data_IF_994032852041
#
_entry.id   IF_994032852041
#
_cell.length_a   1.000
_cell.length_b   1.000
_cell.length_c   1.000
_cell.angle_alpha   90.00
_cell.angle_beta   90.00
_cell.angle_gamma   90.00
#
_symmetry.space_group_name_H-M   'P 1'
#
loop_
_entity.id
_entity.type
_entity.pdbx_description
1 polymer ?
#
# COMPACT_ATOMS: atom_id res chain seq x y z
N UNK A 1 7.57 -15.65 -2.66
CA UNK A 1 6.64 -15.93 -3.98
C UNK A 1 6.16 -14.70 -4.49
N UNK A 2 6.85 -14.19 -5.76
CA UNK A 2 5.98 -13.04 -6.24
C UNK A 2 5.01 -12.69 -6.53
N UNK A 3 3.53 -12.49 -5.86
CA UNK A 3 2.68 -12.48 -6.66
C UNK A 3 2.29 -10.82 -7.37
N UNK A 4 2.10 -11.29 -8.75
CA UNK A 4 2.08 -10.23 -9.45
C UNK A 4 0.75 -10.47 -10.65
N UNK A 5 -0.39 -9.64 -10.44
CA UNK A 5 -1.57 -9.29 -11.14
C UNK A 5 -2.04 -8.50 -11.89
N UNK A 6 -2.01 -8.63 -13.24
CA UNK A 6 -2.44 -8.03 -14.49
C UNK A 6 -3.86 -7.32 -14.53
N UNK A 7 -4.53 -5.86 -14.43
CA UNK A 7 -5.64 -5.87 -14.77
C UNK A 7 -5.48 -4.76 -15.47
N UNK A 8 -6.16 -4.99 -17.40
CA UNK A 8 -5.91 -4.17 -18.33
C UNK A 8 -4.43 -3.28 -18.26
N UNK A 9 -4.44 -2.23 -17.46
CA UNK A 9 -3.52 -0.97 -17.97
C UNK A 9 -2.81 -1.14 -16.97
N UNK A 10 -3.25 -1.91 -15.64
CA UNK A 10 -2.45 -1.68 -14.10
C UNK A 10 -1.99 -3.16 -14.00
N UNK A 11 -0.64 -3.56 -13.21
CA UNK A 11 -0.70 -4.48 -12.97
C UNK A 11 0.02 -4.10 -11.03
N UNK A 12 -1.10 -5.20 -10.71
CA UNK A 12 -0.67 -5.37 -9.02
C UNK A 12 0.50 -6.09 -8.28
N UNK A 13 1.39 -6.05 -7.68
CA UNK A 13 1.99 -6.66 -7.56
C UNK A 13 2.74 -6.20 -5.78
N UNK A 14 3.20 -7.06 -5.18
CA UNK A 14 3.99 -6.53 -3.51
C UNK A 14 5.04 -6.01 -3.94
N UNK A 15 5.35 -4.75 -2.95
CA UNK A 15 6.15 -3.85 -3.14
C UNK A 15 7.78 -4.49 -3.38
N UNK A 16 8.39 -3.85 -4.25
CA UNK A 16 9.85 -4.14 -3.98
C UNK A 16 10.55 -2.66 -3.32
N UNK A 17 12.01 -2.41 -3.17
CA UNK A 17 12.62 -1.82 -2.53
C UNK A 17 13.23 -0.44 -3.29
N UNK A 18 12.96 -1.02 -5.18
CA UNK A 18 13.50 0.12 -6.13
C UNK A 18 12.19 0.99 -6.18
N UNK A 19 11.28 0.20 -5.56
CA UNK A 19 9.72 1.59 -5.69
C UNK A 19 9.25 2.82 -4.49
N UNK A 20 10.80 2.31 -3.62
CA UNK A 20 10.48 2.81 -2.41
C UNK A 20 10.19 5.19 -2.75
N UNK A 21 11.30 5.35 -3.76
CA UNK A 21 11.23 6.55 -3.98
C UNK A 21 9.92 7.11 -4.56
N UNK A 22 8.88 6.13 -5.43
CA UNK A 22 8.48 6.57 -6.08
C UNK A 22 6.63 6.37 -5.13
N UNK A 23 6.76 6.08 -3.90
CA UNK A 23 5.44 5.90 -2.84
C UNK A 23 6.19 6.70 -2.15
N UNK A 24 7.01 7.73 -1.89
CA UNK A 24 7.83 8.37 -0.84
C UNK A 24 7.27 10.30 -1.17
N UNK A 25 7.08 10.05 -2.84
CA UNK A 25 6.63 11.15 -3.95
C UNK A 25 5.48 11.19 -4.31
N UNK A 26 4.59 10.18 -3.58
CA UNK A 26 3.25 10.21 -4.14
C UNK A 26 2.43 11.46 -3.98
N UNK A 27 2.29 12.60 -4.86
CA UNK A 27 1.43 13.72 -5.06
C UNK A 27 -0.31 12.98 -4.22
N UNK A 28 -0.40 13.99 -2.68
CA UNK A 28 -1.65 13.10 -2.19
C UNK A 28 -2.79 14.87 -2.31
N UNK A 29 -3.65 14.67 -2.13
CA UNK A 29 -4.68 16.05 -2.49
C UNK A 29 -4.65 16.52 -0.63
N UNK A 30 -4.76 18.09 -0.55
CA UNK A 30 -4.46 18.98 0.77
C UNK A 30 -5.29 17.58 1.49
N UNK A 31 -6.26 17.25 1.96
CA UNK A 31 -7.01 16.12 3.14
C UNK A 31 -5.90 15.20 3.24
N UNK A 32 -4.97 14.30 2.36
CA UNK A 32 -4.37 12.87 2.41
C UNK A 32 -2.88 13.41 3.09
N UNK A 33 -2.79 14.78 2.40
CA UNK A 33 -1.01 15.51 2.50
C UNK A 33 -1.20 15.68 4.26
N UNK A 34 -2.66 16.08 5.06
CA UNK A 34 -1.81 15.61 6.63
C UNK A 34 -1.84 14.29 6.99
N UNK A 35 -2.05 13.46 6.17
CA UNK A 35 -1.38 11.81 6.39
C UNK A 35 -0.23 11.59 5.35
N UNK A 36 0.33 12.57 4.32
CA UNK A 36 1.05 12.30 3.53
C UNK A 36 2.51 11.41 4.80
N UNK A 37 2.87 11.80 5.43
CA UNK A 37 3.60 11.36 6.82
C UNK A 37 3.56 9.41 6.64
N UNK A 38 1.85 9.51 6.98
CA UNK A 38 1.49 7.67 6.93
C UNK A 38 1.91 6.66 6.21
N UNK A 39 1.91 7.30 4.53
CA UNK A 39 2.47 6.44 3.18
C UNK A 39 3.57 6.05 3.49
N UNK A 40 4.89 6.88 4.03
CA UNK A 40 6.45 7.08 4.46
C UNK A 40 6.47 5.48 5.55
N UNK A 41 6.03 6.06 6.63
CA UNK A 41 5.69 5.39 7.93
C UNK A 41 4.99 3.93 7.74
N UNK A 42 3.99 4.08 7.29
CA UNK A 42 2.70 2.86 7.02
C UNK A 42 3.92 1.96 6.11
N UNK A 43 4.36 2.17 4.93
CA UNK A 43 5.47 1.78 4.61
C UNK A 43 6.43 1.32 5.26
N UNK A 44 7.23 1.89 6.07
CA UNK A 44 8.22 1.52 6.93
C UNK A 44 7.79 0.37 7.88
N UNK A 45 6.89 0.18 8.26
CA UNK A 45 6.35 0.00 9.34
C UNK A 45 5.95 -1.52 8.72
N UNK A 46 5.28 -1.38 7.49
CA UNK A 46 4.93 -2.81 6.97
C UNK A 46 5.98 -3.48 6.56
N UNK A 47 7.26 -2.99 6.09
CA UNK A 47 8.25 -3.99 5.99
C UNK A 47 8.53 -4.56 7.02
N UNK A 48 8.24 -4.07 8.27
CA UNK A 48 8.90 -4.68 9.85
C UNK A 48 7.77 -5.74 10.27
N UNK A 49 6.67 -5.99 9.88
CA UNK A 49 5.70 -6.55 10.42
C UNK A 49 5.13 -7.64 9.50
N UNK A 50 5.68 -9.40 9.48
CA UNK A 50 5.24 -10.18 8.97
C UNK A 50 3.71 -10.48 8.70
N UNK A 51 3.36 -10.13 9.74
CA UNK A 51 1.31 -9.80 9.30
C UNK A 51 0.97 -8.38 8.16
N UNK A 52 1.73 -8.08 7.86
CA UNK A 52 1.78 -6.83 6.71
C UNK A 52 2.64 -7.26 5.51
N UNK A 53 1.69 -6.90 4.67
CA UNK A 53 2.35 -7.05 3.21
C UNK A 53 2.28 -5.72 2.35
N UNK A 54 3.29 -4.99 2.02
CA UNK A 54 3.06 -3.74 1.27
C UNK A 54 2.79 -4.06 -0.32
N UNK A 55 2.17 -3.60 -1.05
CA UNK A 55 2.06 -3.38 -2.67
C UNK A 55 1.82 -2.44 -3.23
N UNK A 56 2.05 -2.94 -4.55
CA UNK A 56 1.96 -1.33 -5.37
C UNK A 56 0.76 -1.51 -6.69
N UNK A 57 0.24 -0.72 -7.13
CA UNK A 57 -0.54 -1.43 -8.49
C UNK A 57 0.92 0.21 -9.82
N UNK A 58 1.14 -0.32 -10.65
CA UNK A 58 2.01 -0.05 -11.78
C UNK A 58 1.46 -0.22 -13.26
N UNK A 59 1.21 1.30 -13.38
CA UNK A 59 0.47 0.87 -15.17
C UNK A 59 1.74 -0.10 -16.10
N UNK A 60 1.27 0.43 -17.29
CA UNK A 60 2.44 -0.08 -18.70
C UNK A 60 3.40 0.57 -18.65
N UNK A 61 3.39 2.13 -18.26
CA UNK A 61 4.64 2.55 -18.60
C UNK A 61 5.79 2.13 -17.35
N UNK A 62 5.23 1.16 -16.15
CA UNK A 62 6.13 1.03 -14.93
C UNK A 62 6.22 2.37 -14.03
N UNK A 63 5.15 2.55 -14.02
CA UNK A 63 4.73 4.51 -12.81
C UNK A 63 4.17 3.33 -11.56
N UNK A 64 4.49 3.73 -10.58
CA UNK A 64 3.84 3.89 -9.31
C UNK A 64 2.60 4.62 -9.45
N UNK A 65 1.21 4.43 -9.76
CA UNK A 65 -0.09 4.97 -9.52
C UNK A 65 -0.49 4.32 -8.25
N UNK A 66 -0.45 3.64 -7.19
CA UNK A 66 -1.15 3.45 -6.31
C UNK A 66 -0.39 2.59 -5.22
N UNK A 67 -0.87 2.47 -3.98
CA UNK A 67 0.16 1.98 -2.99
C UNK A 67 -1.11 1.46 -1.67
N UNK A 68 -0.68 0.33 -1.35
CA UNK A 68 -1.95 0.06 0.25
C UNK A 68 -1.28 -1.18 0.90
N UNK A 69 -1.50 -1.58 2.28
CA UNK A 69 -0.67 -2.96 2.84
C UNK A 69 -1.92 -3.67 2.93
N UNK A 70 -1.92 -5.27 2.57
CA UNK A 70 -2.78 -5.77 3.52
C UNK A 70 -2.13 -6.21 4.82
N UNK A 71 -3.01 -6.59 6.12
CA UNK A 71 -3.10 -6.80 6.87
C UNK A 71 -3.58 -7.87 7.52
N UNK A 72 -3.21 -9.13 7.95
CA UNK A 72 -3.59 -10.38 8.63
C UNK A 72 -4.23 -10.01 9.86
N UNK A 73 -4.63 -10.42 10.01
CA UNK A 73 -5.13 -11.10 11.72
C UNK A 73 -5.18 -9.41 12.83
N UNK A 74 -5.78 -8.30 11.75
CA UNK A 74 -6.21 -6.81 12.57
C UNK A 74 -6.97 -7.35 13.52
N UNK A 75 -6.33 -7.21 15.12
CA UNK A 75 -7.28 -7.05 15.55
C UNK A 75 -7.45 -5.64 16.59
N UNK A 76 -8.98 -4.91 16.08
CA UNK A 76 -8.95 -3.96 16.87
C UNK A 76 -9.66 -3.58 17.90
N UNK A 77 -8.53 -3.40 19.40
CA UNK A 77 -9.25 -3.51 20.56
C UNK A 77 -10.52 -2.54 20.97
N UNK A 78 -11.67 -3.48 21.13
CA UNK A 78 -13.10 -3.27 21.42
C UNK A 78 -14.07 -3.64 20.22
N UNK A 79 -13.21 -4.13 19.67
CA UNK A 79 -14.33 -5.13 18.22
C UNK A 79 -14.11 -6.37 18.49
N UNK A 80 -15.08 -7.26 18.21
CA UNK A 80 -15.32 -8.37 17.70
C UNK A 80 -15.04 -8.79 16.38
N UNK A 81 -13.74 -8.57 16.06
CA UNK A 81 -12.94 -8.58 14.39
C UNK A 81 -12.87 -10.46 14.56
N UNK A 82 -13.33 -10.84 13.65
CA UNK A 82 -13.13 -12.44 13.47
C UNK A 82 -11.68 -12.55 12.82
N UNK A 83 -11.27 -13.70 13.77
CA UNK A 83 -9.71 -13.77 13.21
C UNK A 83 -8.87 -14.23 11.73
N UNK A 84 -9.50 -14.42 11.11
CA UNK A 84 -9.03 -14.60 9.56
C UNK A 84 -9.52 -13.92 8.35
N UNK A 85 -9.78 -12.22 9.14
CA UNK A 85 -9.53 -11.53 8.00
C UNK A 85 -8.18 -10.38 7.56
N UNK A 86 -8.58 -10.04 6.32
CA UNK A 86 -7.62 -9.40 5.93
C UNK A 86 -8.08 -7.82 5.67
N UNK A 87 -7.18 -6.87 6.09
CA UNK A 87 -7.44 -5.38 6.33
C UNK A 87 -6.70 -4.55 5.14
N UNK A 88 -7.45 -3.98 4.29
CA UNK A 88 -6.70 -3.06 3.30
C UNK A 88 -6.36 -1.61 4.52
N UNK A 89 -4.81 -1.34 4.68
CA UNK A 89 -4.41 -0.03 5.18
C UNK A 89 -4.09 0.56 4.51
N UNK A 90 -4.30 1.63 4.43
CA UNK A 90 -2.92 3.25 3.49
C UNK A 90 -3.32 3.03 2.60
N UNK A 91 -4.59 2.95 2.17
CA UNK A 91 -4.66 2.97 0.32
C UNK A 91 -4.60 4.42 -0.44
N UNK A 92 -3.49 4.87 -0.77
CA UNK A 92 -3.18 5.43 -1.67
C UNK A 92 -3.19 5.58 -3.28
N UNK A 93 -3.76 6.63 -3.95
CA UNK A 93 -3.30 6.91 -5.26
C UNK A 93 -2.90 8.21 -5.51
N UNK A 94 -1.73 7.79 -6.34
CA UNK A 94 -1.19 8.76 -6.72
C UNK A 94 -1.85 9.95 -7.69
N UNK A 95 -2.04 11.75 -7.34
CA UNK A 95 -2.54 12.58 -7.75
C UNK A 95 -2.01 12.46 -9.32
N UNK A 96 -0.77 12.74 -9.55
CA UNK A 96 0.24 12.60 -11.00
C UNK A 96 -0.64 12.12 -11.93
N UNK A 97 -1.27 11.29 -11.55
CA UNK A 97 -2.06 10.49 -13.03
C UNK A 97 -3.72 10.07 -12.65
#
# INVERSE_FOLDING_TARGET
MLIKKDFENITVQVFEEKYREAVNHFQLNERKQIYSSLTKTVLDEALKDEDRTANIAVNQKGEVVGFFVLHQYYQHKGYDTPENVVYVRSLSVNEKF
#
